data_IF_628819176507
#
_entry.id   IF_628819176507
#
_cell.length_a   1.000
_cell.length_b   1.000
_cell.length_c   1.000
_cell.angle_alpha   90.00
_cell.angle_beta   90.00
_cell.angle_gamma   90.00
#
_symmetry.space_group_name_H-M   'P 1'
#
loop_
_entity.id
_entity.type
_entity.pdbx_description
1 polymer ?
#
# COMPACT_ATOMS: atom_id res chain seq x y z
N UNK A 1 -6.27 -17.06 77.71
CA UNK A 1 -6.14 -15.47 76.77
C UNK A 1 -5.67 -15.80 75.23
N UNK A 2 -7.22 -15.59 74.53
CA UNK A 2 -7.28 -16.57 73.35
C UNK A 2 -7.42 -15.26 72.84
N UNK A 3 -6.44 -14.44 72.21
CA UNK A 3 -5.74 -13.22 71.75
C UNK A 3 -5.93 -13.49 69.85
N UNK A 4 -7.13 -13.42 69.32
CA UNK A 4 -7.02 -12.92 67.86
C UNK A 4 -5.89 -13.08 67.08
N UNK A 5 -5.54 -14.22 66.66
CA UNK A 5 -4.61 -14.13 65.66
C UNK A 5 -5.33 -14.28 63.82
N UNK A 6 -5.43 -13.09 63.83
CA UNK A 6 -5.87 -12.59 62.49
C UNK A 6 -4.77 -13.40 61.68
N UNK A 7 -4.69 -14.85 61.01
CA UNK A 7 -3.71 -15.00 59.94
C UNK A 7 -3.66 -13.85 59.07
N UNK A 8 -2.53 -13.44 58.78
CA UNK A 8 -2.25 -12.31 57.28
C UNK A 8 -2.96 -13.58 56.18
N UNK A 9 -3.24 -14.09 55.59
CA UNK A 9 -3.70 -14.98 54.60
C UNK A 9 -2.96 -13.85 53.33
N UNK A 10 -3.69 -12.51 52.91
CA UNK A 10 -3.18 -12.04 51.56
C UNK A 10 -1.69 -11.98 51.73
N UNK A 11 -1.18 -11.35 52.75
CA UNK A 11 0.47 -11.40 52.81
C UNK A 11 1.07 -12.96 52.59
N UNK A 12 0.79 -13.98 53.29
CA UNK A 12 1.06 -15.51 53.21
C UNK A 12 0.77 -15.92 51.28
N UNK A 13 -0.55 -15.44 50.61
CA UNK A 13 -0.64 -16.00 49.25
C UNK A 13 0.45 -14.86 48.45
N UNK A 14 0.13 -13.64 48.88
CA UNK A 14 1.18 -12.60 47.84
C UNK A 14 2.98 -12.85 47.86
N UNK A 15 3.01 -13.89 49.30
CA UNK A 15 4.82 -13.79 49.50
C UNK A 15 4.46 -15.64 49.05
N UNK A 16 3.46 -16.46 48.65
CA UNK A 16 3.84 -17.72 47.78
C UNK A 16 3.58 -17.09 46.45
N UNK A 17 3.10 -16.65 45.90
CA UNK A 17 2.86 -15.75 44.27
C UNK A 17 4.01 -15.40 43.86
N UNK A 18 4.97 -14.52 44.82
CA UNK A 18 5.71 -13.69 44.50
C UNK A 18 7.45 -13.97 45.03
N UNK A 19 7.18 -15.16 46.06
CA UNK A 19 8.29 -15.33 46.68
C UNK A 19 8.75 -16.87 45.89
N UNK A 20 7.80 -17.57 45.99
CA UNK A 20 8.31 -18.83 45.77
C UNK A 20 8.09 -19.59 44.42
N UNK A 21 7.34 -18.35 43.70
CA UNK A 21 6.73 -18.63 41.99
C UNK A 21 7.52 -17.61 41.28
N UNK A 22 9.14 -17.08 41.35
CA UNK A 22 9.15 -16.24 40.64
C UNK A 22 9.77 -16.88 38.68
N UNK A 23 9.75 -17.83 38.78
CA UNK A 23 9.66 -18.37 37.47
C UNK A 23 8.93 -18.13 36.60
N UNK A 24 7.72 -18.23 36.99
CA UNK A 24 5.96 -17.68 36.88
C UNK A 24 5.97 -16.45 36.73
N UNK A 25 6.85 -15.82 37.49
CA UNK A 25 6.74 -13.83 37.34
C UNK A 25 7.35 -13.31 36.11
N UNK A 26 8.65 -14.22 35.86
CA UNK A 26 9.38 -13.61 35.20
C UNK A 26 8.98 -14.22 33.72
N UNK A 27 8.08 -15.52 33.62
CA UNK A 27 7.77 -15.63 32.24
C UNK A 27 6.41 -14.37 31.49
N UNK A 28 5.97 -14.37 33.05
CA UNK A 28 4.22 -13.56 32.59
C UNK A 28 4.79 -11.45 32.64
N UNK A 29 6.07 -11.44 33.03
CA UNK A 29 6.16 -10.47 32.21
C UNK A 29 6.82 -10.34 31.28
N UNK A 30 7.96 -11.66 30.79
CA UNK A 30 7.96 -11.54 29.45
C UNK A 30 6.79 -11.69 28.34
N UNK A 31 6.22 -12.04 28.94
CA UNK A 31 4.77 -12.27 27.79
C UNK A 31 4.14 -10.55 27.63
N UNK A 32 4.08 -10.52 28.64
CA UNK A 32 3.72 -8.83 28.66
C UNK A 32 4.30 -8.37 28.04
N UNK A 33 5.87 -8.03 28.05
CA UNK A 33 6.93 -7.01 27.15
C UNK A 33 6.67 -7.50 25.44
N UNK A 34 6.60 -8.92 25.40
CA UNK A 34 6.38 -9.33 23.90
C UNK A 34 5.21 -8.69 23.60
N UNK A 35 4.43 -8.86 24.02
CA UNK A 35 2.97 -8.65 23.63
C UNK A 35 2.41 -6.71 22.91
N UNK A 36 3.46 -6.00 24.19
CA UNK A 36 3.41 -5.00 23.87
C UNK A 36 4.34 -4.57 22.87
N UNK A 37 5.79 -4.97 22.71
CA UNK A 37 6.82 -4.98 21.61
C UNK A 37 5.88 -5.57 20.10
N UNK A 38 5.28 -6.24 20.31
CA UNK A 38 4.50 -6.69 18.86
C UNK A 38 3.05 -5.84 18.20
N UNK A 39 2.66 -5.44 19.63
CA UNK A 39 1.79 -3.83 18.93
C UNK A 39 2.65 -2.49 18.59
N UNK A 40 3.71 -2.35 19.32
CA UNK A 40 4.43 -1.66 19.34
C UNK A 40 4.80 -1.56 17.96
N UNK A 41 5.47 -2.83 17.39
CA UNK A 41 6.11 -2.75 16.15
C UNK A 41 5.12 -2.98 15.18
N UNK A 42 4.02 -3.04 15.37
CA UNK A 42 2.77 -3.06 14.39
C UNK A 42 2.60 -2.03 13.93
N UNK A 43 2.28 -0.80 14.59
CA UNK A 43 1.81 0.26 14.71
C UNK A 43 3.32 1.38 13.65
N UNK A 44 4.09 0.50 14.33
CA UNK A 44 5.59 1.17 13.22
C UNK A 44 5.33 0.73 12.07
N UNK A 45 5.35 -0.32 12.24
CA UNK A 45 5.23 -0.65 10.39
C UNK A 45 3.97 -0.37 9.49
N UNK A 46 3.03 -0.04 10.22
CA UNK A 46 1.85 0.18 9.54
C UNK A 46 2.14 1.83 9.16
N UNK A 47 2.87 2.68 9.86
CA UNK A 47 3.03 4.03 9.82
C UNK A 47 4.52 4.12 8.40
N UNK A 48 5.18 3.79 8.52
CA UNK A 48 6.43 2.90 7.89
C UNK A 48 5.79 2.71 6.58
N UNK A 49 5.20 2.28 6.66
CA UNK A 49 4.25 1.06 4.91
C UNK A 49 3.62 2.16 4.30
N UNK A 50 2.73 3.13 5.00
CA UNK A 50 1.71 3.70 4.66
C UNK A 50 2.89 5.62 3.83
N UNK A 51 3.96 5.41 4.52
CA UNK A 51 4.92 6.49 3.42
C UNK A 51 5.65 5.99 2.28
N UNK A 52 6.08 4.47 2.62
CA UNK A 52 6.87 3.55 1.46
C UNK A 52 5.78 4.34 0.51
N UNK A 53 4.47 3.45 0.74
CA UNK A 53 3.45 3.21 -0.39
C UNK A 53 2.98 4.60 -0.57
N UNK A 54 2.93 5.78 -0.46
CA UNK A 54 2.51 6.83 -0.75
C UNK A 54 3.68 7.48 -2.01
N UNK A 55 4.64 7.14 -1.56
CA UNK A 55 6.24 7.11 -2.41
C UNK A 55 6.10 6.64 -3.46
N UNK A 56 5.67 5.31 -3.48
CA UNK A 56 5.45 3.98 -4.80
C UNK A 56 4.58 4.43 -5.61
N UNK A 57 3.66 4.91 -5.17
CA UNK A 57 1.99 5.75 -5.57
C UNK A 57 2.50 6.60 -7.20
N UNK A 58 3.40 7.78 -6.25
CA UNK A 58 3.78 8.80 -7.04
C UNK A 58 4.42 8.36 -7.96
N UNK A 59 5.51 7.29 -8.08
CA UNK A 59 6.30 7.09 -8.98
C UNK A 59 5.87 6.25 -10.39
N UNK A 60 4.84 5.54 -9.61
CA UNK A 60 4.18 4.63 -10.56
C UNK A 60 3.30 5.07 -11.57
N UNK A 61 2.83 6.53 -10.47
CA UNK A 61 2.02 7.70 -11.41
C UNK A 61 2.70 8.50 -12.78
N UNK A 62 3.84 8.92 -12.17
CA UNK A 62 4.78 9.61 -12.66
C UNK A 62 5.77 8.61 -14.36
N UNK A 63 5.60 7.28 -14.02
CA UNK A 63 6.17 6.56 -14.83
C UNK A 63 5.30 5.88 -15.84
N UNK A 64 3.90 5.95 -15.21
CA UNK A 64 2.53 5.70 -16.25
C UNK A 64 2.69 7.45 -17.34
N UNK A 65 2.83 8.27 -16.75
CA UNK A 65 2.00 9.37 -17.54
C UNK A 65 3.49 9.69 -18.32
N UNK A 66 4.35 9.36 -17.89
CA UNK A 66 5.97 9.25 -18.83
C UNK A 66 5.29 8.97 -20.17
N UNK A 67 5.01 7.04 -20.14
CA UNK A 67 4.91 6.09 -20.85
C UNK A 67 4.05 6.71 -22.06
N UNK A 68 2.70 7.16 -20.96
CA UNK A 68 1.75 7.63 -22.15
C UNK A 68 2.42 8.82 -23.08
N UNK A 69 2.74 9.67 -22.52
CA UNK A 69 3.53 11.37 -23.08
C UNK A 69 4.24 10.33 -24.75
N UNK A 70 4.91 9.85 -24.22
CA UNK A 70 6.00 8.52 -25.22
C UNK A 70 5.17 8.52 -26.53
N UNK A 71 4.05 7.90 -25.95
CA UNK A 71 2.79 7.09 -26.85
C UNK A 71 2.61 8.37 -27.63
N UNK A 72 1.92 9.34 -27.07
CA UNK A 72 1.58 10.70 -27.87
C UNK A 72 2.44 11.29 -28.85
N UNK A 73 3.25 11.38 -28.55
CA UNK A 73 4.72 11.72 -29.17
C UNK A 73 4.75 11.03 -30.20
N UNK A 74 5.16 10.06 -30.17
CA UNK A 74 5.55 9.04 -31.52
C UNK A 74 3.88 8.80 -32.04
N UNK A 75 3.08 8.59 -31.55
CA UNK A 75 1.67 8.66 -32.55
C UNK A 75 1.86 10.12 -33.55
N UNK A 76 1.66 11.29 -32.74
CA UNK A 76 2.02 12.57 -33.56
C UNK A 76 3.20 13.03 -34.55
N UNK A 77 4.51 12.15 -34.19
CA UNK A 77 5.50 12.55 -34.90
C UNK A 77 5.36 11.30 -36.18
N UNK A 78 4.71 10.12 -36.27
CA UNK A 78 4.38 9.37 -37.29
C UNK A 78 3.56 9.92 -38.11
N UNK A 79 2.32 10.46 -37.32
CA UNK A 79 0.98 11.20 -38.42
C UNK A 79 1.59 12.21 -38.69
N UNK A 80 2.29 13.30 -38.55
CA UNK A 80 3.23 14.28 -39.15
C UNK A 80 3.84 13.74 -40.41
N UNK A 81 4.61 12.28 -39.88
CA UNK A 81 5.40 12.20 -41.07
C UNK A 81 4.28 11.62 -42.41
N UNK A 82 3.46 10.80 -41.84
CA UNK A 82 2.34 10.45 -42.58
C UNK A 82 1.92 11.49 -43.80
N UNK A 83 1.38 12.58 -42.98
CA UNK A 83 0.72 13.77 -43.79
C UNK A 83 1.99 14.79 -44.60
N UNK A 84 3.18 14.51 -44.13
CA UNK A 84 4.31 14.93 -44.99
C UNK A 84 4.67 14.36 -46.00
N UNK A 85 4.50 13.08 -46.22
CA UNK A 85 4.76 12.25 -47.34
C UNK A 85 3.17 12.50 -48.21
N UNK A 86 2.08 12.32 -47.58
CA UNK A 86 0.69 12.51 -48.15
C UNK A 86 0.61 14.42 -49.25
N UNK A 87 0.88 15.00 -48.39
CA UNK A 87 1.21 16.15 -48.86
C UNK A 87 1.87 16.23 -50.22
N UNK A 88 3.48 15.60 -50.22
CA UNK A 88 4.56 15.44 -50.84
C UNK A 88 3.67 14.49 -52.59
N UNK A 89 3.16 13.95 -52.27
CA UNK A 89 2.51 13.00 -52.99
C UNK A 89 0.97 13.84 -53.73
N UNK A 90 0.29 14.83 -53.13
CA UNK A 90 -0.94 15.89 -53.57
C UNK A 90 -1.97 14.89 -53.15
N UNK A 91 -1.95 13.86 -51.91
CA UNK A 91 -2.73 13.05 -51.41
C UNK A 91 -4.13 14.12 -50.70
N UNK A 92 -4.72 14.53 -51.27
CA UNK A 92 -6.06 15.20 -50.12
C UNK A 92 -6.47 14.36 -49.66
N UNK A 93 -7.03 14.14 -47.78
CA UNK A 93 -7.66 13.63 -47.27
C UNK A 93 -9.49 13.81 -48.10
N UNK A 94 -9.98 12.68 -47.77
CA UNK A 94 -11.09 12.48 -48.68
C UNK A 94 -12.12 13.09 -47.59
N UNK A 95 -12.53 14.24 -48.09
CA UNK A 95 -14.02 15.16 -47.46
C UNK A 95 -15.03 14.12 -47.35
N UNK A 96 -16.14 14.60 -46.20
CA UNK A 96 -17.36 14.22 -46.43
C UNK A 96 -18.33 13.61 -47.31
N UNK A 97 -17.93 14.62 -48.34
CA UNK A 97 -18.69 15.00 -49.29
C UNK A 97 -18.65 14.07 -50.45
N UNK A 98 -17.24 13.39 -50.32
CA UNK A 98 -16.90 12.47 -51.27
C UNK A 98 -17.72 11.07 -51.28
N UNK A 99 -17.91 10.37 -49.76
CA UNK A 99 -18.07 9.27 -48.77
C UNK A 99 -19.58 8.59 -49.74
N UNK A 100 -19.25 7.81 -50.50
CA UNK A 100 -20.21 6.96 -51.23
C UNK A 100 -20.23 5.77 -50.37
N UNK A 101 -21.10 5.78 -49.76
CA UNK A 101 -21.98 4.61 -49.04
C UNK A 101 -22.92 3.40 -49.49
N UNK A 102 -21.99 2.24 -50.20
CA UNK A 102 -22.57 1.41 -51.09
C UNK A 102 -23.43 0.65 -50.66
N UNK A 103 -24.51 0.42 -50.00
CA UNK A 103 -25.60 -0.07 -49.28
C UNK A 103 -25.90 -1.55 -50.33
N UNK A 104 -25.29 -2.21 -49.94
CA UNK A 104 -25.92 -3.90 -51.11
C UNK A 104 -27.25 -4.25 -50.38
N UNK A 105 -28.04 -4.18 -51.89
CA UNK A 105 -29.70 -4.61 -51.46
C UNK A 105 -29.87 -5.89 -51.60
N UNK A 106 -30.64 -6.53 -50.28
CA UNK A 106 -30.85 -7.69 -50.17
C UNK A 106 -31.88 -8.32 -50.75
#
# INVERSE_FOLDING_TARGET
>A
MAGNERYPLGQEIFEDLIGKNKVALLLLSLIIITALATIWVTAQTRLLTSEQGKLIKINRKLESQYVHLQLEENSASRQNKIDAYANKAELQAIKKEQEVILLEKK
#
